data_IF_937576352502
#
_entry.id   IF_937576352502
#
_cell.length_a   1.000
_cell.length_b   1.000
_cell.length_c   1.000
_cell.angle_alpha   90.00
_cell.angle_beta   90.00
_cell.angle_gamma   90.00
#
_symmetry.space_group_name_H-M   'P 1'
#
loop_
_entity.id
_entity.type
_entity.pdbx_description
1 polymer ?
#
# COMPACT_ATOMS: atom_id res chain seq x y z
N UNK A 1 14.62 -27.55 -13.41
CA UNK A 1 14.10 -25.98 -13.71
C UNK A 1 12.75 -25.88 -14.56
N UNK A 2 11.52 -26.19 -13.71
CA UNK A 2 10.51 -26.10 -14.64
C UNK A 2 10.12 -24.32 -15.34
N UNK A 3 10.02 -24.48 -16.43
CA UNK A 3 9.38 -22.79 -17.09
C UNK A 3 8.32 -22.50 -16.75
N UNK A 4 7.58 -21.22 -16.58
CA UNK A 4 6.15 -21.09 -15.91
C UNK A 4 5.27 -20.96 -17.31
N UNK A 5 4.09 -21.81 -17.46
CA UNK A 5 3.77 -22.02 -18.63
C UNK A 5 3.05 -19.94 -19.51
N UNK A 6 3.14 -19.44 -18.36
CA UNK A 6 2.66 -17.90 -18.60
C UNK A 6 3.32 -16.79 -18.26
N UNK A 7 4.03 -15.99 -19.77
CA UNK A 7 4.92 -15.13 -19.56
C UNK A 7 3.92 -13.65 -19.80
N UNK A 8 3.77 -12.75 -18.24
CA UNK A 8 3.00 -12.24 -18.44
C UNK A 8 3.66 -10.71 -19.72
N UNK A 9 2.93 -9.89 -20.48
CA UNK A 9 3.39 -9.15 -21.38
C UNK A 9 3.01 -7.76 -20.47
N UNK A 10 4.06 -7.58 -20.29
CA UNK A 10 4.20 -5.77 -19.66
C UNK A 10 5.36 -5.08 -20.60
N UNK A 11 4.67 -3.83 -20.56
CA UNK A 11 5.65 -2.81 -21.80
C UNK A 11 6.43 -1.47 -20.82
N UNK A 12 6.59 -1.62 -19.41
CA UNK A 12 7.27 -0.87 -18.17
C UNK A 12 7.20 -1.32 -17.10
N UNK A 13 8.18 -0.72 -16.16
CA UNK A 13 7.97 -1.11 -14.78
C UNK A 13 6.41 -0.44 -13.90
N UNK A 14 5.76 0.10 -14.58
CA UNK A 14 4.45 0.87 -14.22
C UNK A 14 3.41 -0.05 -14.71
N UNK A 15 3.29 -0.46 -15.65
CA UNK A 15 2.46 -1.32 -16.30
C UNK A 15 1.30 -2.17 -15.46
N UNK A 16 0.28 -1.40 -15.38
CA UNK A 16 -1.28 -1.65 -14.49
C UNK A 16 -2.21 -2.96 -15.56
N UNK A 17 -1.63 -3.32 -16.71
CA UNK A 17 -3.01 -3.90 -17.38
C UNK A 17 -3.24 -5.44 -17.12
N UNK A 18 -2.69 -5.94 -16.28
CA UNK A 18 -3.15 -7.24 -15.66
C UNK A 18 -3.81 -6.97 -14.00
N UNK A 19 -3.81 -5.47 -13.60
CA UNK A 19 -4.89 -5.66 -12.82
C UNK A 19 -6.44 -4.77 -13.33
N UNK A 20 -7.09 -4.26 -12.72
CA UNK A 20 -8.31 -4.15 -12.99
C UNK A 20 -8.77 -3.01 -13.24
N UNK A 21 -9.12 -2.20 -14.20
CA UNK A 21 -9.73 -0.37 -14.75
C UNK A 21 -10.18 -0.23 -13.34
N UNK A 22 -11.09 -0.63 -13.15
CA UNK A 22 -12.37 -0.26 -11.75
C UNK A 22 -11.04 0.90 -10.41
N UNK A 23 -9.56 0.31 -10.30
CA UNK A 23 -8.89 0.89 -9.53
C UNK A 23 -8.00 1.26 -10.18
N UNK A 24 -7.08 1.32 -11.28
CA UNK A 24 -6.21 1.86 -11.46
C UNK A 24 -6.43 3.19 -12.47
N UNK A 25 -7.47 3.56 -12.97
CA UNK A 25 -8.11 4.47 -13.26
C UNK A 25 -8.96 5.69 -12.77
N UNK A 26 -9.11 5.21 -11.12
CA UNK A 26 -9.22 6.30 -10.34
C UNK A 26 -8.11 7.39 -9.77
N UNK A 27 -8.46 8.30 -9.74
CA UNK A 27 -7.50 9.63 -9.13
C UNK A 27 -6.84 8.91 -7.51
N UNK A 28 -5.36 9.13 -7.68
CA UNK A 28 -4.65 8.90 -6.46
C UNK A 28 -4.82 9.80 -5.52
N UNK A 29 -5.50 9.31 -4.15
CA UNK A 29 -6.09 10.27 -3.11
C UNK A 29 -5.10 9.78 -1.90
N UNK A 30 -4.79 10.51 -0.91
CA UNK A 30 -4.57 10.14 0.24
C UNK A 30 -5.38 10.65 0.82
N UNK A 31 -6.76 10.02 1.81
CA UNK A 31 -7.43 10.45 2.83
C UNK A 31 -6.47 10.61 3.94
N UNK A 32 -5.93 11.94 4.37
CA UNK A 32 -5.75 12.23 5.89
C UNK A 32 -6.53 11.62 6.77
N UNK A 33 -6.18 10.84 7.92
CA UNK A 33 -6.85 10.55 8.64
C UNK A 33 -7.70 11.78 9.47
N UNK A 34 -8.65 11.18 9.93
CA UNK A 34 -10.04 12.16 10.77
C UNK A 34 -9.03 12.81 11.69
N UNK A 35 -9.00 14.38 11.57
CA UNK A 35 -7.82 15.21 12.33
C UNK A 35 -9.19 15.47 13.70
N UNK A 36 -8.62 13.83 15.13
CA UNK A 36 -9.30 13.99 16.19
C UNK A 36 -9.00 15.72 16.99
N UNK A 37 -9.98 16.18 16.86
CA UNK A 37 -10.14 17.89 17.92
C UNK A 37 -9.27 16.97 19.09
N UNK A 38 -8.23 18.03 19.21
CA UNK A 38 -7.32 18.19 19.96
C UNK A 38 -8.14 17.84 21.84
N UNK A 39 -9.45 17.52 21.86
CA UNK A 39 -10.39 16.99 23.19
C UNK A 39 -9.95 15.49 23.65
N UNK A 40 -9.70 14.84 22.34
CA UNK A 40 -9.70 13.36 22.37
C UNK A 40 -8.45 12.89 22.81
N UNK A 41 -7.78 13.61 23.84
CA UNK A 41 -6.21 12.97 24.45
C UNK A 41 -6.79 11.67 24.78
N UNK A 42 -8.00 11.76 25.56
CA UNK A 42 -8.45 10.29 25.97
C UNK A 42 -8.73 9.14 24.94
N UNK A 43 -8.67 9.53 23.53
CA UNK A 43 -8.77 7.79 22.45
C UNK A 43 -6.99 7.85 22.34
N UNK A 44 -6.26 8.36 22.76
CA UNK A 44 -4.34 7.74 22.36
C UNK A 44 -4.58 5.99 22.70
N UNK A 45 -5.75 5.80 23.52
CA UNK A 45 -5.80 4.34 24.30
C UNK A 45 -6.46 3.67 23.42
N UNK A 46 -7.07 3.91 22.25
CA UNK A 46 -7.65 3.45 20.86
C UNK A 46 -6.99 2.97 20.04
N UNK A 47 -5.68 3.46 19.68
CA UNK A 47 -5.49 3.17 18.34
C UNK A 47 -4.16 2.26 18.80
N UNK A 48 -4.17 0.83 18.38
CA UNK A 48 -3.23 -0.33 18.97
C UNK A 48 -2.04 0.60 18.67
N UNK A 49 -1.01 -0.07 18.81
CA UNK A 49 0.22 0.67 18.29
C UNK A 49 0.32 -1.05 17.46
N UNK A 50 1.03 -1.35 16.66
CA UNK A 50 1.39 -2.04 15.83
C UNK A 50 3.21 -2.54 16.04
N UNK A 51 3.56 -3.29 16.86
CA UNK A 51 4.66 -3.71 16.89
C UNK A 51 5.27 -3.95 15.54
N UNK A 52 6.42 -4.20 15.55
CA UNK A 52 6.96 -4.38 14.04
C UNK A 52 6.04 -4.35 12.90
N UNK A 53 5.59 -2.57 12.98
CA UNK A 53 5.16 -2.08 11.36
C UNK A 53 5.94 -1.97 10.85
N UNK A 54 7.19 -1.05 11.39
CA UNK A 54 8.24 -0.65 10.49
C UNK A 54 9.32 -1.73 10.14
N UNK A 55 9.26 -1.94 9.04
CA UNK A 55 10.45 -2.94 8.29
C UNK A 55 10.83 -2.54 7.02
N UNK A 56 12.59 -2.82 7.25
CA UNK A 56 13.20 -2.36 5.79
C UNK A 56 14.15 -3.34 5.98
N UNK A 57 14.07 -3.94 4.67
CA UNK A 57 14.80 -5.10 4.39
C UNK A 57 16.05 -4.43 4.00
N UNK A 58 17.43 -5.41 4.22
CA UNK A 58 19.00 -5.27 4.74
C UNK A 58 19.19 -5.10 2.59
N UNK A 59 18.52 -5.35 1.68
CA UNK A 59 18.57 -5.77 0.36
C UNK A 59 18.44 -4.10 -0.35
N UNK A 60 18.25 -2.92 0.20
CA UNK A 60 18.16 -1.85 -0.49
C UNK A 60 19.65 -1.04 -0.19
N UNK A 61 20.40 -1.51 -1.58
CA UNK A 61 21.52 -0.11 -2.03
C UNK A 61 21.08 0.71 -3.35
#
# INVERSE_FOLDING_TARGET
>A
QLVPPFKPQVTSETDTRYFDEEFTAQTITITPPEKCKSEMMHKHDRRPHFPQFSYSASGRE
#
